data_IF_316035118910
#
_entry.id   IF_316035118910
#
_cell.length_a   1.000
_cell.length_b   1.000
_cell.length_c   1.000
_cell.angle_alpha   90.00
_cell.angle_beta   90.00
_cell.angle_gamma   90.00
#
_symmetry.space_group_name_H-M   'P 1'
#
loop_
_entity.id
_entity.type
_entity.pdbx_description
1 polymer ?
#
# COMPACT_ATOMS: atom_id res chain seq x y z
N UNK A 1 25.55 -0.32 13.69
CA UNK A 1 25.89 0.93 14.15
C UNK A 1 26.19 2.10 13.62
N UNK A 2 27.17 1.69 13.15
CA UNK A 2 28.66 2.85 12.61
C UNK A 2 28.07 3.15 11.26
N UNK A 3 27.62 2.59 10.38
CA UNK A 3 27.39 2.95 9.10
C UNK A 3 26.08 3.71 9.34
N UNK A 4 24.58 3.40 9.58
CA UNK A 4 23.47 4.22 10.22
C UNK A 4 23.77 5.23 10.74
N UNK A 5 24.69 5.29 11.95
CA UNK A 5 25.40 7.03 12.00
C UNK A 5 25.73 7.77 11.08
N UNK A 6 26.45 7.62 9.86
CA UNK A 6 26.89 8.00 9.13
C UNK A 6 25.58 8.79 8.18
N UNK A 7 25.13 7.56 7.95
CA UNK A 7 24.23 7.60 6.72
C UNK A 7 22.73 8.84 7.17
N UNK A 8 22.68 8.73 8.49
CA UNK A 8 21.63 9.76 9.08
C UNK A 8 21.57 10.96 8.78
N UNK A 9 22.45 11.38 8.45
CA UNK A 9 23.50 13.30 8.22
C UNK A 9 23.10 13.17 6.73
N UNK A 10 23.24 12.10 6.02
CA UNK A 10 24.05 11.84 4.53
C UNK A 10 22.81 11.94 3.55
N UNK A 11 21.36 11.67 4.09
CA UNK A 11 20.35 10.62 3.28
C UNK A 11 18.99 10.81 4.02
N UNK A 12 18.02 10.92 3.48
CA UNK A 12 16.30 11.08 3.85
C UNK A 12 16.11 10.11 4.63
N UNK A 13 16.73 8.90 4.55
CA UNK A 13 16.24 7.42 4.37
C UNK A 13 17.25 6.33 4.35
N UNK A 14 17.42 5.20 5.13
CA UNK A 14 17.77 4.21 4.86
C UNK A 14 17.14 2.68 5.46
N UNK A 15 17.88 2.09 5.07
CA UNK A 15 17.32 0.42 5.83
C UNK A 15 18.51 -0.78 5.41
N UNK A 16 18.54 -2.22 5.78
CA UNK A 16 19.32 -3.06 6.01
C UNK A 16 18.85 -3.51 4.66
N UNK A 17 19.54 -4.39 3.65
CA UNK A 17 18.84 -5.28 2.64
C UNK A 17 19.18 -4.71 0.85
N UNK A 18 18.47 -5.04 0.48
CA UNK A 18 17.95 -5.06 -1.24
C UNK A 18 17.38 -3.69 -1.12
N UNK A 19 17.78 -2.88 -2.64
CA UNK A 19 16.40 -2.02 -3.17
C UNK A 19 15.08 -2.52 -2.45
N UNK A 20 14.77 -4.07 -2.89
CA UNK A 20 13.45 -4.38 -2.46
C UNK A 20 12.86 -3.88 -1.18
N UNK A 21 13.70 -4.16 0.00
CA UNK A 21 13.60 -3.63 1.43
C UNK A 21 13.49 -2.45 1.47
N UNK A 22 14.24 -1.52 0.61
CA UNK A 22 13.93 0.23 1.03
C UNK A 22 12.84 0.43 0.53
N UNK A 23 12.27 -0.24 -1.15
CA UNK A 23 10.93 0.13 -1.82
C UNK A 23 9.62 0.12 -0.75
N UNK A 24 9.56 -1.53 -0.46
CA UNK A 24 8.65 -1.81 0.65
C UNK A 24 8.45 -1.17 1.99
N UNK A 25 9.93 -0.38 2.73
CA UNK A 25 9.42 0.31 4.01
C UNK A 25 9.07 1.96 3.26
N UNK A 26 9.62 2.34 1.89
CA UNK A 26 8.88 3.50 1.54
C UNK A 26 7.22 3.49 1.46
N UNK A 27 7.00 2.61 0.98
CA UNK A 27 5.61 2.36 0.74
C UNK A 27 5.04 2.28 2.11
N UNK A 28 5.58 1.45 3.17
CA UNK A 28 4.59 1.01 4.86
C UNK A 28 4.38 2.53 5.19
N UNK A 29 5.70 3.31 4.76
CA UNK A 29 5.41 4.41 5.31
C UNK A 29 4.43 5.33 4.88
N UNK A 30 4.37 5.38 3.06
CA UNK A 30 3.53 6.11 3.12
C UNK A 30 2.48 5.70 3.15
N UNK A 31 1.45 4.40 3.25
CA UNK A 31 0.40 3.89 3.38
C UNK A 31 -0.09 4.03 5.18
N UNK A 32 0.97 4.01 6.33
CA UNK A 32 0.87 4.19 6.95
C UNK A 32 0.22 6.06 7.82
N UNK A 33 0.99 7.00 6.48
CA UNK A 33 0.63 8.05 6.84
C UNK A 33 -0.59 8.40 6.05
N UNK A 34 -1.15 7.66 5.52
CA UNK A 34 -2.42 8.10 4.80
C UNK A 34 -4.07 7.84 6.08
N UNK A 35 -4.86 8.27 5.49
CA UNK A 35 -5.85 8.29 6.44
C UNK A 35 -6.90 7.80 5.10
N UNK A 36 -6.89 6.51 5.36
CA UNK A 36 -8.06 5.74 5.34
C UNK A 36 -9.72 5.83 5.41
N UNK A 37 -9.56 6.46 6.68
CA UNK A 37 -11.00 6.90 6.67
C UNK A 37 -11.52 7.32 6.08
N UNK A 38 -11.63 8.17 5.12
CA UNK A 38 -12.23 8.33 3.73
C UNK A 38 -12.96 7.93 3.31
N UNK A 39 -12.56 6.27 3.23
CA UNK A 39 -13.19 5.24 2.37
C UNK A 39 -13.90 4.05 3.20
N UNK A 40 -14.43 4.54 4.39
CA UNK A 40 -15.24 4.07 5.65
C UNK A 40 -16.63 3.93 4.78
N UNK A 41 -17.14 2.33 4.67
CA UNK A 41 -18.42 1.93 4.08
C UNK A 41 -18.35 2.49 2.57
N UNK A 42 -17.13 2.58 1.92
CA UNK A 42 -17.74 3.26 0.62
C UNK A 42 -17.14 1.79 -0.67
N UNK A 43 -17.35 1.95 -1.51
CA UNK A 43 -17.08 0.93 -3.03
C UNK A 43 -15.07 1.46 -3.23
N UNK A 44 -14.19 0.36 -3.01
CA UNK A 44 -13.50 0.88 -3.65
C UNK A 44 -12.80 0.65 -5.08
N UNK A 45 -12.27 0.48 -5.43
CA UNK A 45 -11.75 -0.23 -6.85
C UNK A 45 -9.96 0.46 -7.31
N UNK A 46 -9.08 -0.23 -6.46
CA UNK A 46 -7.60 -0.27 -6.65
C UNK A 46 -7.42 -0.44 -8.07
N UNK A 47 -6.45 0.38 -8.67
CA UNK A 47 -6.38 0.94 -9.88
C UNK A 47 -5.09 -0.24 -10.56
N UNK A 48 -5.08 -0.69 -11.37
CA UNK A 48 -4.36 -1.72 -11.85
C UNK A 48 -3.26 -1.57 -12.49
N UNK A 49 -3.25 -0.21 -12.93
CA UNK A 49 -2.53 0.05 -14.36
C UNK A 49 -1.13 0.65 -13.64
N UNK A 50 -0.42 0.48 -12.77
CA UNK A 50 0.70 1.28 -12.40
C UNK A 50 2.16 1.00 -12.83
N UNK A 51 2.94 1.82 -13.09
CA UNK A 51 3.93 1.13 -13.53
C UNK A 51 4.60 1.43 -11.94
N UNK A 52 4.89 0.90 -10.80
CA UNK A 52 5.10 0.84 -9.73
C UNK A 52 6.07 -0.34 -9.55
N UNK A 53 7.13 -0.21 -8.57
CA UNK A 53 8.02 -0.81 -8.69
C UNK A 53 7.11 -2.01 -7.31
N UNK A 54 7.56 -3.34 -7.24
CA UNK A 54 7.18 -4.12 -6.15
C UNK A 54 5.45 -3.91 -6.17
N UNK A 55 4.77 -4.12 -7.48
CA UNK A 55 3.39 -3.46 -7.53
C UNK A 55 2.42 -4.92 -6.25
N UNK A 56 3.21 -6.24 -6.62
CA UNK A 56 2.39 -6.75 -5.76
C UNK A 56 2.42 -6.92 -4.12
N UNK A 57 3.18 -5.95 -3.33
CA UNK A 57 3.65 -5.35 -2.30
C UNK A 57 2.72 -4.82 -1.76
N UNK A 58 2.80 -3.41 -2.55
CA UNK A 58 1.59 -2.90 -2.54
C UNK A 58 -0.18 -2.88 -2.85
N UNK A 59 -0.26 -3.71 -3.02
CA UNK A 59 -1.73 -4.61 -3.50
C UNK A 59 -1.95 -5.66 -2.24
N UNK A 60 -1.10 -6.00 -2.13
CA UNK A 60 -1.54 -6.68 -0.51
C UNK A 60 -1.50 -5.93 0.63
N UNK A 61 -0.38 -4.87 0.95
CA UNK A 61 -0.37 -3.81 2.10
C UNK A 61 -1.89 -3.09 2.09
N UNK A 62 -1.81 -2.35 1.01
CA UNK A 62 -3.44 -2.23 0.49
C UNK A 62 -4.42 -2.27 0.94
N UNK A 63 -4.59 -3.30 0.42
CA UNK A 63 -5.82 -4.52 0.41
C UNK A 63 -6.24 -4.68 1.80
N UNK A 64 -5.10 -5.07 2.92
CA UNK A 64 -4.96 -5.29 4.55
C UNK A 64 -5.38 -4.34 5.21
N UNK A 65 -5.57 -2.61 4.47
CA UNK A 65 -5.88 -1.54 5.50
C UNK A 65 -7.26 -1.56 4.88
N UNK A 66 -7.19 -1.59 3.43
CA UNK A 66 -9.00 -1.38 3.12
C UNK A 66 -9.70 -2.46 3.65
N UNK A 67 -9.52 -3.68 3.82
CA UNK A 67 -10.41 -4.23 3.56
C UNK A 67 -11.33 -4.49 4.55
N UNK A 68 -10.87 -3.78 6.31
CA UNK A 68 -11.71 -3.76 7.67
C UNK A 68 -12.48 -2.19 7.54
N UNK A 69 -12.30 -1.28 6.31
CA UNK A 69 -13.29 -0.25 6.20
C UNK A 69 -13.92 0.20 5.29
N UNK A 70 -14.17 -0.77 4.25
CA UNK A 70 -14.58 -0.60 3.35
C UNK A 70 -15.87 -1.81 2.99
N UNK A 71 -16.85 -1.40 2.32
CA UNK A 71 -18.33 -1.93 1.80
C UNK A 71 -17.80 -2.94 0.74
N UNK A 72 -17.27 -2.61 -0.27
CA UNK A 72 -16.66 -3.58 -1.26
C UNK A 72 -15.42 -3.34 -1.68
N UNK A 73 -14.30 -4.04 -2.20
CA UNK A 73 -12.86 -3.79 -3.00
C UNK A 73 -13.19 -4.73 -3.69
N UNK A 74 -12.26 -3.45 -5.33
CA UNK A 74 -12.20 -4.26 -6.63
C UNK A 74 -10.65 -3.93 -7.19
N UNK A 75 -10.75 -4.93 -7.98
CA UNK A 75 -9.07 -4.38 -8.42
C UNK A 75 -9.16 -4.65 -10.12
N UNK A 76 -8.71 -3.60 -10.35
CA UNK A 76 -8.76 -3.43 -11.91
C UNK A 76 -9.01 -2.21 -12.47
N UNK A 77 -9.36 -1.62 -14.06
CA UNK A 77 -10.03 -0.54 -14.23
C UNK A 77 -11.38 -0.36 -14.19
N UNK A 78 -11.93 0.77 -14.24
CA UNK A 78 -13.59 0.64 -13.85
C UNK A 78 -14.37 0.12 -14.88
N UNK A 79 -13.97 -0.08 -16.19
CA UNK A 79 -14.49 -0.56 -17.17
C UNK A 79 -14.76 -2.80 -17.28
N UNK A 80 -13.05 -2.80 -16.17
CA UNK A 80 -12.80 -4.17 -16.49
C UNK A 80 -12.23 -4.50 -14.74
N UNK A 81 -13.31 -4.30 -13.99
CA UNK A 81 -12.79 -4.56 -12.71
C UNK A 81 -13.40 -6.26 -11.84
N UNK A 82 -12.01 -6.89 -11.33
CA UNK A 82 -12.74 -7.95 -10.77
C UNK A 82 -12.89 -7.87 -9.07
N UNK A 83 -13.45 -8.65 -8.60
CA UNK A 83 -14.08 -8.34 -7.14
C UNK A 83 -13.03 -9.20 -6.39
N UNK A 84 -12.81 -8.25 -5.44
CA UNK A 84 -11.77 -8.80 -3.81
C UNK A 84 -12.26 -9.25 -2.92
N UNK A 85 -13.36 -7.90 -2.37
CA UNK A 85 -14.17 -8.34 -1.10
C UNK A 85 -15.06 -7.67 -1.28
N UNK A 86 -16.13 -7.74 -0.46
CA UNK A 86 -17.84 -7.50 -0.52
C UNK A 86 -18.20 -7.70 1.31
N UNK A 87 -18.30 -7.01 1.69
CA UNK A 87 -18.85 -7.19 2.85
C UNK A 87 -20.10 -7.63 3.08
N UNK A 88 -20.46 -8.99 3.30
CA UNK A 88 -21.91 -9.27 3.20
C UNK A 88 -22.53 -9.38 4.63
N UNK A 89 -22.19 -7.71 4.93
CA UNK A 89 -23.62 -7.50 6.31
C UNK A 89 -24.81 -8.16 5.79
N UNK A 90 -25.05 -8.85 6.17
CA UNK A 90 -27.01 -9.22 6.49
C UNK A 90 -27.48 -8.02 6.98
#
# INVERSE_FOLDING_TARGET
MLISSYLSSSCNDYCIGSLKNLEKKLYDDKIKGYDFSVYKNAKVIIKGCSDIPNFEYVYFELTKVLIPLVSSLMYGEPCSTVPIFKNKIK
#
